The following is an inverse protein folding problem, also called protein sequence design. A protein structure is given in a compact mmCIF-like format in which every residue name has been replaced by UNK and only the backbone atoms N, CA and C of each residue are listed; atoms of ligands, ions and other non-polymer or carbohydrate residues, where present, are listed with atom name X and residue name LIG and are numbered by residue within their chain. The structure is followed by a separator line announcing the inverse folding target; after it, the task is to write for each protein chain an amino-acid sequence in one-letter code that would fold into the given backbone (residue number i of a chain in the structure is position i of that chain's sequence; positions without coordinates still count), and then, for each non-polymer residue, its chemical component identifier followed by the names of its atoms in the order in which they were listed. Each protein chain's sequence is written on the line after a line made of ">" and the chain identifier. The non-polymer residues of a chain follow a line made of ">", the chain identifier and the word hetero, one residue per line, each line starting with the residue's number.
data_IF_870078123240
#
_entry.id   IF_870078123240
#
_cell.length_a   1.000
_cell.length_b   1.000
_cell.length_c   1.000
_cell.angle_alpha   90.00
_cell.angle_beta   90.00
_cell.angle_gamma   90.00
#
_symmetry.space_group_name_H-M   'P 1'
#
loop_
_entity.id
_entity.type
_entity.pdbx_description
1 polymer ?
#
# COMPACT_ATOMS: atom_id res chain seq x y z
N UNK A 1 -13.47 5.84 -3.47
CA UNK A 1 -13.26 6.66 -4.92
C UNK A 1 -13.33 5.08 -5.34
N UNK A 2 -13.69 5.01 -6.89
CA UNK A 2 -13.88 3.69 -7.96
C UNK A 2 -12.58 3.81 -7.85
N UNK A 3 -11.34 2.84 -8.17
CA UNK A 3 -10.31 2.40 -8.48
C UNK A 3 -9.92 2.56 -9.94
N UNK A 4 -10.10 3.67 -11.10
CA UNK A 4 -10.25 3.62 -12.28
C UNK A 4 -9.59 2.78 -13.37
N UNK A 5 -8.68 1.59 -12.47
CA UNK A 5 -7.97 0.48 -13.59
C UNK A 5 -8.27 -0.90 -12.89
N UNK A 6 -8.97 -0.93 -12.28
CA UNK A 6 -9.29 -2.37 -11.63
C UNK A 6 -10.73 -2.58 -12.31
N UNK A 7 -11.11 -3.84 -13.10
CA UNK A 7 -12.02 -3.87 -13.27
C UNK A 7 -12.99 -5.31 -12.23
N UNK A 8 -13.73 -4.86 -12.55
CA UNK A 8 -14.64 -6.34 -11.38
C UNK A 8 -15.10 -7.74 -12.19
N UNK A 9 -14.20 -7.75 -13.46
CA UNK A 9 -14.18 -8.69 -14.67
C UNK A 9 -13.31 -10.16 -13.72
N UNK A 10 -13.53 -11.41 -14.18
CA UNK A 10 -12.63 -12.62 -13.85
C UNK A 10 -11.27 -12.10 -14.60
N UNK A 11 -10.06 -12.70 -13.86
CA UNK A 11 -9.08 -12.59 -14.86
C UNK A 11 -8.80 -13.28 -15.74
N UNK A 12 -9.24 -14.29 -16.45
CA UNK A 12 -9.19 -15.19 -17.25
C UNK A 12 -10.17 -14.07 -18.10
N UNK A 13 -10.87 -13.12 -18.09
CA UNK A 13 -11.58 -12.23 -19.24
C UNK A 13 -10.84 -11.10 -19.32
N UNK A 14 -9.96 -11.02 -18.73
CA UNK A 14 -9.31 -9.67 -19.05
C UNK A 14 -7.48 -9.50 -20.07
N UNK A 15 -8.05 -9.07 -20.92
CA UNK A 15 -6.66 -8.85 -21.57
C UNK A 15 -5.43 -9.09 -21.03
N UNK A 16 -4.56 -9.10 -21.49
CA UNK A 16 -2.65 -9.21 -21.16
C UNK A 16 -2.79 -7.79 -20.64
N UNK A 17 -3.35 -6.43 -21.52
CA UNK A 17 -2.74 -5.04 -21.18
C UNK A 17 -3.41 -4.74 -19.95
N UNK A 18 -4.53 -5.12 -19.98
CA UNK A 18 -5.36 -4.60 -18.44
C UNK A 18 -4.97 -5.59 -17.64
N UNK A 19 -4.67 -6.76 -17.53
CA UNK A 19 -4.08 -7.26 -16.49
C UNK A 19 -2.77 -6.54 -16.09
N UNK A 20 -1.72 -6.00 -17.04
CA UNK A 20 -0.27 -5.16 -16.68
C UNK A 20 -0.72 -4.16 -16.16
N UNK A 21 -1.97 -3.55 -16.56
CA UNK A 21 -2.08 -2.26 -15.86
C UNK A 21 -2.44 -2.21 -14.65
N UNK A 22 -3.74 -3.46 -14.18
CA UNK A 22 -3.95 -3.55 -12.95
C UNK A 22 -2.52 -4.07 -11.70
N UNK A 23 -1.45 -4.84 -12.19
CA UNK A 23 -0.12 -4.95 -11.65
C UNK A 23 0.26 -3.58 -11.44
N UNK A 24 0.73 -3.22 -12.36
CA UNK A 24 1.27 -2.01 -12.22
C UNK A 24 0.97 -1.35 -10.73
N UNK A 25 -0.78 -0.60 -10.71
CA UNK A 25 -1.49 0.04 -10.35
C UNK A 25 -1.00 -0.56 -8.72
N UNK A 26 -1.81 -1.74 -8.66
CA UNK A 26 -1.37 -2.63 -7.62
C UNK A 26 0.10 -2.80 -7.00
N UNK A 27 1.10 -2.62 -7.57
CA UNK A 27 2.53 -2.37 -7.23
C UNK A 27 2.66 -1.35 -6.64
N UNK A 28 2.20 -0.04 -7.16
CA UNK A 28 2.40 1.05 -6.89
C UNK A 28 1.35 1.29 -5.21
N UNK A 29 0.26 0.90 -5.52
CA UNK A 29 -0.67 1.02 -3.52
C UNK A 29 0.21 0.07 -2.90
N UNK A 30 1.21 -0.71 -2.89
CA UNK A 30 1.77 -2.11 -2.13
C UNK A 30 3.00 -1.12 -1.38
N UNK A 31 3.44 -0.83 -2.57
CA UNK A 31 4.53 0.66 -2.29
C UNK A 31 4.54 1.65 -1.81
N UNK A 32 3.10 2.54 -1.65
CA UNK A 32 2.70 3.74 -0.88
C UNK A 32 2.38 2.79 0.48
N UNK A 33 1.81 1.72 0.64
CA UNK A 33 1.01 1.13 2.08
C UNK A 33 2.87 0.82 2.87
N UNK A 34 3.49 0.27 2.08
CA UNK A 34 4.86 -0.44 2.61
C UNK A 34 5.47 1.02 3.23
N UNK A 35 5.58 2.24 2.77
CA UNK A 35 6.14 3.37 3.37
C UNK A 35 5.07 3.89 4.04
N UNK A 36 4.26 3.60 4.16
CA UNK A 36 3.43 4.25 5.32
C UNK A 36 3.52 3.33 6.24
N UNK A 37 3.62 1.97 6.57
CA UNK A 37 3.37 1.38 7.66
C UNK A 37 5.24 1.47 8.20
N UNK A 38 5.67 1.72 7.32
CA UNK A 38 7.29 2.82 8.10
C UNK A 38 7.84 3.09 8.57
N UNK A 39 6.46 4.66 8.54
CA UNK A 39 6.28 6.16 8.97
C UNK A 39 5.64 5.81 10.51
N UNK A 40 4.75 4.95 10.45
CA UNK A 40 3.66 4.58 11.58
C UNK A 40 4.96 3.13 12.83
N UNK A 41 5.21 2.49 12.00
CA UNK A 41 6.51 2.10 13.01
C UNK A 41 7.26 3.17 13.66
N UNK A 42 7.98 4.09 12.70
CA UNK A 42 9.11 5.03 13.32
C UNK A 42 8.17 5.95 14.57
N UNK A 43 7.11 6.29 14.44
CA UNK A 43 6.37 7.53 14.83
C UNK A 43 6.01 6.37 16.06
N UNK A 44 5.37 4.77 16.50
CA UNK A 44 5.76 4.52 17.68
C UNK A 44 6.50 4.30 18.02
N UNK A 45 8.12 4.08 17.56
CA UNK A 45 9.22 3.59 18.46
C UNK A 45 9.38 5.11 19.17
N UNK A 46 9.89 5.94 18.31
CA UNK A 46 9.62 7.32 18.99
C UNK A 46 8.84 7.77 20.07
N UNK A 47 7.59 7.55 20.10
CA UNK A 47 7.01 7.50 21.46
C UNK A 47 6.75 6.79 22.30
N UNK A 48 7.32 5.20 21.94
CA UNK A 48 7.87 4.68 23.06
C UNK A 48 9.10 5.02 23.84
N UNK A 49 9.88 5.56 23.29
CA UNK A 49 11.27 5.95 23.35
C UNK A 49 11.34 7.28 24.33
N UNK A 50 10.46 8.38 23.89
CA UNK A 50 10.10 9.22 24.75
C UNK A 50 9.39 8.83 26.21
N UNK A 51 8.43 7.87 26.07
CA UNK A 51 7.90 7.58 27.24
C UNK A 51 8.50 6.91 28.47
N UNK A 52 10.29 6.31 27.95
CA UNK A 52 11.04 5.47 28.06
C UNK A 52 11.84 6.82 29.64
N UNK A 53 12.53 7.65 28.88
CA UNK A 53 13.25 8.34 29.16
C UNK A 53 12.57 9.64 30.30
N UNK A 54 11.28 9.48 30.50
CA UNK A 54 10.51 10.36 32.13
C UNK A 54 10.71 9.50 33.24
N UNK A 55 11.53 8.19 33.30
CA UNK A 55 11.05 7.61 34.58
C UNK A 55 12.72 7.63 35.46
#
# INVERSE_FOLDING_TARGET
>A
MSKPYITDKPDDEKTLAELKRENEYLRAEVAYLKKLDALLRKQEQASKKQGLSKD
#
